data_IF_658592482684
#
_entry.id   IF_658592482684
#
_cell.length_a   1.000
_cell.length_b   1.000
_cell.length_c   1.000
_cell.angle_alpha   90.00
_cell.angle_beta   90.00
_cell.angle_gamma   90.00
#
_symmetry.space_group_name_H-M   'P 1'
#
loop_
_entity.id
_entity.type
_entity.pdbx_description
1 polymer ?
#
# COMPACT_ATOMS: atom_id res chain seq x y z
N UNK A 1 10.78 -5.83 -12.17
CA UNK A 1 9.99 -5.20 -13.11
C UNK A 1 10.74 -3.25 -13.06
N UNK A 2 10.63 -2.90 -11.93
CA UNK A 2 11.42 -1.49 -11.65
C UNK A 2 12.17 -1.14 -12.66
N UNK A 3 13.30 -2.28 -13.13
CA UNK A 3 14.82 -1.80 -13.77
C UNK A 3 14.41 -1.81 -15.24
N UNK A 4 13.36 -2.51 -15.48
CA UNK A 4 13.20 -2.61 -16.67
C UNK A 4 12.03 -1.72 -17.68
N UNK A 5 11.91 -0.89 -17.12
CA UNK A 5 11.09 1.09 -16.96
C UNK A 5 12.22 1.84 -16.74
N UNK A 6 13.66 1.68 -16.61
CA UNK A 6 14.83 2.46 -16.55
C UNK A 6 14.83 2.93 -15.20
N UNK A 7 13.90 2.67 -14.11
CA UNK A 7 14.33 2.84 -12.57
C UNK A 7 15.85 2.00 -12.32
N UNK A 8 16.81 2.84 -11.84
CA UNK A 8 18.19 2.53 -10.86
C UNK A 8 17.81 0.90 -10.05
N UNK A 9 16.70 0.67 -9.59
CA UNK A 9 16.95 0.04 -8.64
C UNK A 9 17.21 -1.81 -9.21
N UNK A 10 18.29 -2.35 -8.78
CA UNK A 10 18.91 -3.36 -8.75
C UNK A 10 18.71 -4.55 -7.28
N UNK A 11 18.39 -5.32 -6.61
CA UNK A 11 18.05 -5.57 -5.80
C UNK A 11 19.09 -6.73 -5.57
N UNK A 12 19.69 -7.10 -6.78
CA UNK A 12 20.96 -8.26 -6.34
C UNK A 12 22.36 -7.23 -5.76
N UNK A 13 22.28 -6.04 -5.85
CA UNK A 13 23.35 -5.15 -5.90
C UNK A 13 23.34 -5.22 -4.31
N UNK A 14 21.99 -4.44 -4.29
CA UNK A 14 21.47 -4.08 -2.32
C UNK A 14 22.15 -4.94 -1.60
N UNK A 15 21.21 -6.81 -2.24
CA UNK A 15 21.77 -7.81 -1.10
C UNK A 15 23.38 -8.08 -1.18
N UNK A 16 23.54 -7.79 -2.08
CA UNK A 16 25.10 -8.29 -1.97
C UNK A 16 26.41 -7.22 -1.36
N UNK A 17 26.17 -5.75 -1.34
CA UNK A 17 26.13 -4.54 -0.59
C UNK A 17 25.99 -4.90 1.10
N UNK A 18 24.77 -5.34 1.41
CA UNK A 18 24.29 -5.50 2.76
C UNK A 18 24.94 -7.19 3.05
N UNK A 19 25.12 -8.30 2.65
CA UNK A 19 25.77 -9.11 3.01
C UNK A 19 27.70 -8.65 3.35
N UNK A 20 28.43 -7.76 2.99
CA UNK A 20 29.53 -7.25 3.35
C UNK A 20 29.49 -5.91 4.37
N UNK A 21 28.49 -5.79 4.86
CA UNK A 21 28.58 -4.15 5.73
C UNK A 21 27.93 -4.74 7.24
N UNK A 22 28.63 -4.65 7.97
CA UNK A 22 28.30 -4.91 9.56
C UNK A 22 27.16 -3.88 9.90
N UNK A 23 26.96 -2.71 9.75
CA UNK A 23 26.30 -2.11 10.15
C UNK A 23 25.40 -1.49 9.13
N UNK A 24 23.80 -1.43 8.79
CA UNK A 24 22.57 -0.60 7.60
C UNK A 24 23.42 0.72 7.68
N UNK A 25 23.53 1.55 8.63
CA UNK A 25 23.50 3.03 8.92
C UNK A 25 24.92 3.68 8.08
N UNK A 26 25.91 3.15 7.93
CA UNK A 26 27.48 3.18 7.45
C UNK A 26 27.15 3.46 6.07
N UNK A 27 25.87 2.77 5.22
CA UNK A 27 26.16 2.52 3.64
C UNK A 27 25.22 2.82 3.55
N UNK A 28 23.92 4.05 4.14
CA UNK A 28 22.84 4.76 3.77
C UNK A 28 22.83 5.83 2.18
N UNK A 29 24.41 6.32 2.59
CA UNK A 29 24.50 7.13 1.64
C UNK A 29 24.78 6.53 0.47
N UNK A 30 25.27 5.25 -0.32
CA UNK A 30 25.24 4.35 -1.21
C UNK A 30 24.01 4.60 -1.77
N UNK A 31 24.47 4.65 -3.40
CA UNK A 31 23.56 5.44 -4.35
C UNK A 31 22.34 4.18 -4.74
N UNK A 32 23.23 2.35 -4.66
CA UNK A 32 22.68 1.47 -4.78
C UNK A 32 21.43 1.65 -3.78
N UNK A 33 22.18 1.33 -2.21
CA UNK A 33 20.96 1.23 -1.07
C UNK A 33 20.05 2.75 -1.10
N UNK A 34 19.99 3.75 -1.50
CA UNK A 34 19.18 5.06 -1.51
C UNK A 34 17.90 4.57 -2.74
N UNK A 35 18.36 3.68 -3.99
CA UNK A 35 17.32 3.26 -4.86
C UNK A 35 16.29 2.20 -4.38
N UNK A 36 16.69 1.86 -3.05
CA UNK A 36 15.71 0.98 -2.33
C UNK A 36 14.67 1.55 -2.03
N UNK A 37 14.20 2.60 -1.93
CA UNK A 37 13.20 4.08 -1.77
C UNK A 37 12.43 3.92 -2.93
N UNK A 38 12.76 3.14 -4.37
CA UNK A 38 11.81 2.94 -5.28
C UNK A 38 11.67 1.98 -5.29
N UNK A 39 11.42 0.79 -4.75
CA UNK A 39 10.69 -0.31 -4.95
C UNK A 39 9.52 -0.56 -4.19
N UNK A 40 8.99 -1.03 -5.02
CA UNK A 40 6.91 -1.11 -5.48
C UNK A 40 6.69 -2.26 -4.56
N UNK A 41 7.23 -2.75 -3.49
CA UNK A 41 6.99 -4.18 -2.90
C UNK A 41 6.70 -5.35 -3.83
N UNK A 42 6.62 -5.48 -5.26
CA UNK A 42 5.62 -6.29 -5.74
C UNK A 42 6.21 -7.75 -5.72
N UNK A 43 7.07 -8.02 -4.45
CA UNK A 43 7.70 -9.58 -4.30
C UNK A 43 7.93 -10.58 -5.80
N UNK A 44 8.21 -9.90 -6.72
CA UNK A 44 8.70 -10.34 -8.24
C UNK A 44 10.49 -10.73 -8.31
N UNK A 45 10.72 -10.14 -7.28
CA UNK A 45 12.35 -10.57 -6.93
C UNK A 45 12.32 -11.27 -5.69
N UNK A 46 11.83 -11.81 -4.89
CA UNK A 46 11.62 -13.27 -4.46
C UNK A 46 11.37 -14.56 -5.10
N UNK A 47 9.79 -13.97 -5.06
CA UNK A 47 8.93 -15.54 -5.32
C UNK A 47 8.99 -15.80 -6.69
N UNK A 48 9.63 -15.13 -7.74
CA UNK A 48 10.01 -15.64 -9.21
C UNK A 48 11.25 -15.40 -8.99
N UNK A 49 12.15 -14.39 -9.32
CA UNK A 49 13.51 -14.15 -9.71
C UNK A 49 14.76 -14.49 -8.89
N UNK A 50 14.53 -14.71 -7.22
CA UNK A 50 15.73 -15.24 -6.73
C UNK A 50 15.78 -16.79 -6.44
N UNK A 51 16.43 -17.38 -7.32
CA UNK A 51 16.95 -18.90 -6.95
C UNK A 51 17.65 -19.20 -5.42
N UNK A 52 18.13 -18.35 -4.79
CA UNK A 52 18.70 -18.67 -3.59
C UNK A 52 17.28 -18.58 -2.34
N UNK A 53 16.49 -18.00 -2.49
CA UNK A 53 15.48 -17.58 -1.63
C UNK A 53 15.15 -16.87 -0.75
N UNK A 54 15.64 -15.57 -1.40
CA UNK A 54 16.67 -14.44 -0.73
C UNK A 54 15.36 -13.93 -0.37
N UNK A 55 15.25 -12.51 0.53
CA UNK A 55 14.05 -11.74 0.86
C UNK A 55 14.09 -10.16 0.31
N UNK A 56 14.29 -9.99 -1.46
CA UNK A 56 15.30 -8.37 -1.28
C UNK A 56 13.84 -7.43 -1.15
N UNK A 57 12.77 -7.91 -1.42
CA UNK A 57 11.44 -6.37 -0.94
C UNK A 57 11.60 -6.42 0.26
N UNK A 58 11.72 -7.41 1.24
CA UNK A 58 11.61 -7.30 2.64
C UNK A 58 12.74 -6.49 3.35
N UNK A 59 14.01 -6.69 2.57
CA UNK A 59 15.44 -5.90 3.00
C UNK A 59 14.86 -4.50 2.69
N UNK A 60 14.27 -4.61 1.03
CA UNK A 60 14.13 -2.84 0.46
C UNK A 60 12.68 -1.92 1.23
N UNK A 61 12.18 -2.57 2.04
CA UNK A 61 11.33 -2.11 3.13
C UNK A 61 11.73 -1.65 4.35
N UNK A 62 12.74 -2.25 4.98
CA UNK A 62 13.50 -2.03 5.84
C UNK A 62 14.27 -0.69 5.75
N UNK A 63 14.96 -0.74 4.66
CA UNK A 63 16.26 0.48 4.12
C UNK A 63 15.10 1.70 3.86
N UNK A 64 13.65 1.19 3.39
CA UNK A 64 13.03 3.14 3.00
C UNK A 64 12.76 3.21 4.50
N UNK A 65 12.43 2.42 5.37
CA UNK A 65 12.49 3.30 6.74
C UNK A 65 13.83 3.51 7.30
N UNK A 66 14.99 2.96 7.27
CA UNK A 66 16.07 3.61 7.69
C UNK A 66 16.33 5.07 7.30
N UNK A 67 16.14 4.88 5.60
CA UNK A 67 16.69 6.08 4.97
C UNK A 67 15.41 7.08 5.19
N UNK A 68 14.27 6.91 5.81
CA UNK A 68 13.17 8.29 5.96
C UNK A 68 13.66 8.58 7.46
N UNK A 69 14.10 7.60 8.16
CA UNK A 69 14.53 8.48 9.46
C UNK A 69 16.18 9.32 9.54
N UNK A 70 16.68 8.65 8.62
CA UNK A 70 18.04 9.42 8.26
C UNK A 70 17.85 10.94 7.36
N UNK A 71 16.13 11.23 7.05
CA UNK A 71 15.88 12.35 6.25
C UNK A 71 16.50 12.43 5.07
N UNK A 72 16.99 11.08 4.49
CA UNK A 72 17.45 10.68 3.08
C UNK A 72 16.13 10.24 1.87
N UNK A 73 16.10 11.25 1.18
CA UNK A 73 15.14 10.73 -0.21
C UNK A 73 15.83 10.32 -1.36
N UNK A 74 15.21 9.55 -2.00
CA UNK A 74 15.64 9.92 -3.31
C UNK A 74 15.28 10.78 -4.15
N UNK A 75 16.25 11.16 -4.41
CA UNK A 75 16.52 12.56 -6.03
C UNK A 75 16.28 11.87 -7.01
N UNK A 76 15.07 12.14 -7.97
CA UNK A 76 15.11 11.87 -9.37
C UNK A 76 16.13 12.42 -10.35
N UNK A 77 16.97 12.00 -11.40
CA UNK A 77 17.38 12.17 -11.79
C UNK A 77 16.85 13.26 -12.80
N UNK A 78 17.57 14.30 -13.23
CA UNK A 78 16.78 14.85 -14.83
C UNK A 78 16.78 14.22 -15.86
N UNK A 79 15.47 14.68 -16.58
CA UNK A 79 15.43 13.36 -17.67
C UNK A 79 14.89 12.24 -17.60
N UNK A 80 14.15 12.17 -18.68
CA UNK A 80 13.03 10.86 -18.77
C UNK A 80 14.13 9.15 -18.95
N UNK A 81 12.91 8.54 -18.21
CA UNK A 81 13.79 7.45 -17.45
C UNK A 81 13.62 6.45 -18.78
N UNK A 82 14.19 5.82 -19.90
CA UNK A 82 13.88 5.38 -20.83
C UNK A 82 13.68 3.51 -20.36
N UNK A 83 12.80 2.98 -20.83
CA UNK A 83 12.64 1.57 -20.60
C UNK A 83 13.75 0.86 -21.08
N UNK A 84 14.13 -0.22 -20.72
CA UNK A 84 14.74 -1.27 -20.92
C UNK A 84 14.51 -1.32 -22.78
N UNK A 85 14.94 -1.46 -23.97
CA UNK A 85 14.60 -2.42 -24.90
C UNK A 85 14.13 -3.63 -25.30
N UNK A 86 14.78 -4.52 -24.23
CA UNK A 86 14.86 -6.17 -23.87
C UNK A 86 13.41 -6.42 -23.23
N UNK A 87 12.56 -5.04 -22.30
CA UNK A 87 11.63 -5.06 -21.34
C UNK A 87 10.43 -5.94 -22.03
N UNK A 88 10.15 -6.45 -23.27
CA UNK A 88 9.04 -7.22 -23.44
C UNK A 88 9.38 -8.92 -23.64
N UNK A 89 10.67 -9.59 -24.02
CA UNK A 89 11.58 -10.34 -23.91
C UNK A 89 11.60 -10.93 -22.14
N UNK A 90 11.67 -10.06 -21.45
CA UNK A 90 11.64 -9.96 -19.79
C UNK A 90 11.00 -9.98 -18.98
N UNK A 91 9.87 -10.07 -19.73
CA UNK A 91 8.52 -10.06 -18.82
C UNK A 91 8.42 -11.72 -17.84
N UNK A 92 7.76 -11.68 -16.75
CA UNK A 92 7.86 -12.21 -15.81
C UNK A 92 5.91 -13.46 -16.57
N UNK A 93 5.84 -13.98 -16.70
CA UNK A 93 4.66 -14.93 -17.04
C UNK A 93 3.97 -14.97 -15.94
N UNK A 94 2.34 -14.22 -15.93
CA UNK A 94 1.25 -14.48 -14.89
C UNK A 94 0.88 -16.00 -14.25
N UNK A 95 1.13 -16.69 -15.37
CA UNK A 95 0.90 -18.05 -14.94
C UNK A 95 1.81 -18.71 -13.55
N UNK A 96 2.82 -18.65 -14.14
CA UNK A 96 4.38 -18.73 -13.37
C UNK A 96 4.31 -18.22 -12.05
N UNK A 97 4.66 -16.72 -11.92
CA UNK A 97 4.23 -15.67 -10.96
C UNK A 97 2.79 -16.38 -9.79
N UNK A 98 1.80 -16.56 -10.41
CA UNK A 98 0.66 -17.25 -9.85
C UNK A 98 1.09 -18.84 -9.34
N UNK A 99 1.76 -19.74 -10.12
CA UNK A 99 2.11 -21.25 -9.06
C UNK A 99 2.89 -20.89 -7.96
N UNK A 100 4.14 -19.66 -8.31
CA UNK A 100 5.05 -19.27 -7.31
C UNK A 100 4.56 -18.77 -6.25
N UNK A 101 3.93 -17.47 -5.92
CA UNK A 101 2.77 -17.71 -5.24
C UNK A 101 1.82 -18.49 -4.27
N UNK A 102 1.36 -19.25 -4.97
CA UNK A 102 0.69 -20.54 -4.32
C UNK A 102 -1.00 -20.22 -4.88
N UNK A 103 -1.22 -19.44 -5.81
CA UNK A 103 -2.33 -18.79 -5.82
C UNK A 103 -3.33 -19.46 -7.32
N UNK A 104 -2.39 -20.47 -8.11
CA UNK A 104 -2.91 -20.90 -9.42
C UNK A 104 -4.42 -21.44 -9.12
N UNK A 105 -4.53 -22.16 -7.96
CA UNK A 105 -5.56 -23.36 -7.94
C UNK A 105 -6.89 -22.49 -7.70
N UNK A 106 -6.45 -21.10 -7.63
CA UNK A 106 -7.67 -20.04 -7.74
C UNK A 106 -8.14 -19.16 -8.73
N UNK A 107 -7.21 -19.36 -9.78
CA UNK A 107 -7.73 -18.88 -11.35
C UNK A 107 -8.93 -19.45 -11.73
N UNK A 108 -9.08 -20.66 -11.61
CA UNK A 108 -10.90 -21.09 -11.97
C UNK A 108 -11.48 -20.89 -11.30
N UNK A 109 -11.43 -20.47 -9.81
CA UNK A 109 -12.56 -19.88 -9.19
C UNK A 109 -13.25 -18.79 -9.77
N UNK A 110 -14.61 -19.21 -10.36
CA UNK A 110 -15.69 -18.32 -10.76
C UNK A 110 -16.43 -18.03 -9.93
N UNK A 111 -16.63 -16.14 -9.76
CA UNK A 111 -17.88 -15.89 -8.87
C UNK A 111 -19.31 -15.74 -9.56
N UNK A 112 -20.31 -16.58 -9.48
CA UNK A 112 -21.38 -17.23 -10.07
C UNK A 112 -22.26 -15.91 -9.07
N UNK A 113 -22.04 -15.68 -8.00
CA UNK A 113 -23.31 -14.86 -7.49
C UNK A 113 -22.32 -13.63 -6.28
N UNK A 114 -23.02 -12.38 -6.79
CA UNK A 114 -22.62 -11.37 -5.76
C UNK A 114 -23.67 -11.18 -4.95
N UNK A 115 -23.16 -11.94 -3.04
CA UNK A 115 -24.26 -10.94 -2.22
C UNK A 115 -23.83 -9.82 -2.15
N UNK A 116 -25.10 -9.41 -2.24
CA UNK A 116 -25.68 -8.16 -2.09
C UNK A 116 -26.07 -7.94 -0.27
N UNK A 117 -25.54 -7.11 0.47
CA UNK A 117 -25.66 -6.65 2.44
C UNK A 117 -26.60 -5.86 1.90
N UNK A 118 -27.68 -5.90 2.33
CA UNK A 118 -28.37 -4.67 2.58
C UNK A 118 -27.76 -3.72 3.41
N UNK A 119 -27.64 -2.23 3.67
CA UNK A 119 -27.46 -1.09 4.22
C UNK A 119 -28.69 -1.27 5.46
N UNK A 120 -28.00 -1.25 6.57
CA UNK A 120 -28.58 -1.91 7.81
C UNK A 120 -28.94 -2.90 8.60
N UNK A 121 -28.48 -3.99 7.72
CA UNK A 121 -28.36 -5.45 8.32
C UNK A 121 -27.38 -5.42 9.50
N UNK A 122 -26.23 -4.46 9.61
CA UNK A 122 -25.81 -4.29 10.67
C UNK A 122 -26.27 -2.93 11.60
N UNK A 123 -26.83 -3.36 12.99
CA UNK A 123 -27.10 -2.51 13.74
C UNK A 123 -26.52 -1.67 14.57
N UNK A 124 -25.43 -1.67 14.46
CA UNK A 124 -24.58 -0.15 14.39
C UNK A 124 -23.06 -0.91 13.73
N UNK A 125 -22.30 0.45 12.81
CA UNK A 125 -21.45 0.62 12.10
C UNK A 125 -20.30 1.33 13.13
N UNK A 126 -19.54 1.07 12.76
CA UNK A 126 -17.91 2.05 13.26
C UNK A 126 -16.97 2.29 12.00
N UNK A 127 -17.06 3.56 11.90
CA UNK A 127 -16.35 4.23 10.88
C UNK A 127 -14.46 5.02 11.26
N UNK A 128 -13.20 4.33 11.32
CA UNK A 128 -12.04 4.68 12.13
C UNK A 128 -12.32 5.80 11.28
N UNK A 129 -11.23 6.89 11.95
CA UNK A 129 -11.15 8.35 11.65
C UNK A 129 -9.83 8.19 10.43
N UNK A 130 -8.73 7.61 10.86
CA UNK A 130 -7.94 6.71 9.73
C UNK A 130 -7.53 5.52 9.48
N UNK A 131 -8.50 5.26 8.11
CA UNK A 131 -8.40 4.52 7.00
C UNK A 131 -7.46 3.97 6.40
N UNK A 132 -6.20 4.90 6.22
CA UNK A 132 -5.10 4.54 4.76
C UNK A 132 -3.73 5.19 5.55
N UNK A 133 -2.52 5.26 5.00
CA UNK A 133 -1.49 5.78 4.96
C UNK A 133 -1.50 7.13 5.28
N UNK A 134 -2.52 7.59 4.91
CA UNK A 134 -2.41 9.50 4.73
C UNK A 134 -3.18 9.99 6.32
N UNK A 135 -3.92 11.41 5.82
CA UNK A 135 -3.98 11.74 7.19
C UNK A 135 -4.97 11.24 7.66
N UNK A 136 -5.30 11.39 9.02
CA UNK A 136 -6.69 10.97 9.51
C UNK A 136 -7.47 11.94 9.41
N UNK A 137 -9.01 11.75 8.89
CA UNK A 137 -9.59 12.42 9.08
C UNK A 137 -10.96 12.74 10.23
N UNK A 138 -11.25 14.18 10.09
CA UNK A 138 -11.90 15.08 11.43
C UNK A 138 -13.19 14.84 10.59
N UNK A 139 -14.19 14.55 12.35
CA UNK A 139 -15.41 14.79 11.72
C UNK A 139 -16.35 15.96 11.66
N UNK A 140 -16.91 16.39 10.33
CA UNK A 140 -17.70 17.58 10.65
C UNK A 140 -19.49 17.16 10.72
N UNK A 141 -20.00 16.25 11.89
CA UNK A 141 -20.86 16.05 12.20
C UNK A 141 -20.55 15.83 13.52
N UNK A 142 -22.04 16.40 14.26
CA UNK A 142 -21.93 16.50 16.11
C UNK A 142 -22.24 14.94 16.67
N UNK A 143 -21.73 15.34 17.94
CA UNK A 143 -22.62 14.32 18.93
C UNK A 143 -23.74 13.97 18.96
N UNK A 144 -24.43 12.67 18.67
CA UNK A 144 -25.61 12.46 18.85
C UNK A 144 -26.40 13.43 17.09
N UNK A 145 -26.05 13.36 16.13
CA UNK A 145 -26.68 13.73 15.03
C UNK A 145 -27.46 12.85 14.06
N UNK A 146 -28.29 13.31 13.41
CA UNK A 146 -28.87 12.10 12.90
C UNK A 146 -28.35 12.37 11.58
N UNK A 147 -27.71 11.17 10.71
CA UNK A 147 -27.31 11.37 9.55
C UNK A 147 -28.20 10.22 8.46
N UNK A 148 -28.26 10.57 6.97
CA UNK A 148 -28.33 9.37 6.07
C UNK A 148 -27.22 9.23 5.32
N UNK A 149 -27.19 7.79 5.07
CA UNK A 149 -26.58 6.69 3.89
C UNK A 149 -26.15 7.80 2.94
N UNK A 150 -24.65 7.64 2.69
CA UNK A 150 -24.28 8.62 1.83
C UNK A 150 -23.78 9.55 1.91
N UNK A 151 -24.65 10.36 3.19
CA UNK A 151 -23.76 11.96 3.90
C UNK A 151 -22.12 11.67 4.26
N UNK A 152 -21.91 13.35 4.12
CA UNK A 152 -20.40 13.46 4.29
C UNK A 152 -20.59 13.35 5.82
N UNK A 153 -19.51 12.82 6.35
CA UNK A 153 -19.44 12.70 7.82
C UNK A 153 -18.24 13.13 8.55
N UNK A 154 -16.76 13.12 7.78
CA UNK A 154 -15.29 13.88 8.10
C UNK A 154 -15.25 13.44 6.94
N UNK A 155 -14.18 14.59 6.82
CA UNK A 155 -13.30 15.69 6.14
C UNK A 155 -11.60 15.08 6.31
N UNK A 156 -10.74 15.24 5.46
CA UNK A 156 -9.40 14.88 5.37
C UNK A 156 -9.38 16.63 5.84
N UNK A 157 -7.89 16.97 6.51
CA UNK A 157 -7.28 18.31 6.33
C UNK A 157 -6.81 19.10 4.87
N UNK A 158 -7.54 20.04 4.78
CA UNK A 158 -6.86 20.81 3.53
C UNK A 158 -4.98 20.58 3.14
N UNK A 159 -4.94 20.19 2.07
CA UNK A 159 -3.86 20.13 1.29
C UNK A 159 -3.04 18.85 1.72
N UNK A 160 -3.98 17.84 2.66
CA UNK A 160 -2.64 16.54 3.40
C UNK A 160 -3.59 16.00 2.23
N UNK A 161 -2.90 14.13 1.66
CA UNK A 161 -3.58 13.05 1.40
C UNK A 161 -4.40 12.72 2.32
N UNK A 162 -5.54 12.03 1.93
CA UNK A 162 -6.62 11.29 2.85
C UNK A 162 -7.77 11.28 1.50
N UNK A 163 -8.45 10.80 2.57
CA UNK A 163 -10.10 10.36 2.00
C UNK A 163 -11.33 10.82 3.22
N UNK A 164 -12.28 11.82 2.47
CA UNK A 164 -13.71 12.02 2.72
C UNK A 164 -14.45 10.18 3.17
N UNK A 165 -15.10 10.87 4.31
CA UNK A 165 -15.59 9.33 4.98
C UNK A 165 -17.44 10.02 4.85
N UNK A 166 -18.01 9.01 4.93
CA UNK A 166 -19.36 8.87 4.31
C UNK A 166 -19.82 7.87 5.60
N UNK A 167 -21.50 8.34 5.87
CA UNK A 167 -22.08 7.35 6.32
C UNK A 167 -22.82 5.99 5.16
N UNK A 168 -22.62 5.06 5.77
CA UNK A 168 -22.65 3.77 5.31
C UNK A 168 -24.18 3.30 5.44
N UNK A 169 -24.78 3.97 6.41
CA UNK A 169 -25.86 3.48 6.88
C UNK A 169 -26.57 4.82 7.68
N UNK A 170 -28.04 4.84 7.23
CA UNK A 170 -28.96 5.81 8.08
C UNK A 170 -29.06 5.62 9.56
N UNK A 171 -28.95 6.86 10.31
CA UNK A 171 -28.81 6.39 11.78
C UNK A 171 -28.29 7.47 12.73
N UNK A 172 -28.05 7.35 14.00
CA UNK A 172 -27.57 8.25 14.74
C UNK A 172 -25.84 8.24 15.10
N UNK A 173 -25.64 9.33 15.03
CA UNK A 173 -23.56 9.44 15.05
C UNK A 173 -23.45 9.44 16.72
N UNK A 174 -22.51 8.68 16.81
CA UNK A 174 -21.57 8.76 18.19
C UNK A 174 -20.36 9.18 17.82
N UNK A 175 -19.53 10.74 18.16
CA UNK A 175 -18.31 10.83 17.59
C UNK A 175 -17.37 10.56 18.92
N UNK A 176 -16.23 9.63 18.75
CA UNK A 176 -15.14 9.20 19.33
C UNK A 176 -14.02 9.76 19.00
N UNK A 177 -12.74 9.66 19.61
CA UNK A 177 -11.87 10.47 19.12
C UNK A 177 -10.85 9.83 18.21
N UNK A 178 -11.23 8.55 18.05
CA UNK A 178 -10.36 7.42 16.38
C UNK A 178 -11.82 7.00 15.43
N UNK A 179 -13.23 7.11 15.94
CA UNK A 179 -13.73 6.30 15.19
C UNK A 179 -15.15 7.30 15.26
N UNK A 180 -16.14 7.30 13.92
CA UNK A 180 -17.77 7.73 14.22
C UNK A 180 -18.09 6.03 14.32
N UNK A 181 -19.36 6.15 15.26
CA UNK A 181 -20.12 4.75 15.69
C UNK A 181 -21.38 5.46 15.06
N UNK A 182 -22.44 4.70 13.75
CA UNK A 182 -23.63 5.09 13.19
C UNK A 182 -24.45 3.83 13.86
N UNK A 183 -25.42 4.19 15.03
CA UNK A 183 -26.50 3.64 15.47
C UNK A 183 -27.08 3.28 13.90
N UNK A 184 -27.43 2.70 13.66
CA UNK A 184 -29.12 2.51 12.42
C UNK A 184 -30.24 2.73 12.86
N UNK A 185 -30.78 3.24 12.53
CA UNK A 185 -32.32 3.50 12.91
C UNK A 185 -32.68 2.24 11.99
N UNK A 186 -33.43 1.34 12.54
CA UNK A 186 -33.99 0.38 12.06
C UNK A 186 -35.73 1.05 10.74
N UNK A 187 -35.32 0.14 9.77
CA UNK A 187 -36.44 0.30 9.36
C UNK A 187 -37.67 -0.18 9.74
#
# INVERSE_FOLDING_TARGET
PRALLGHPLKPHRIMRKLASCHDITEILDDSDIRNAALCCECGICEIFACPMGLQPRRINGILKGELAKAGLRYQRPEGEWKADPDRNMRKAPTGRVASRAGVAAYEAVQIDELAVLPSGAAGTVRLALRQSIGAPSYPVVKDGERVEEGRLIAVCPDGSLGSALHASVSGVVKVEEQYLEIKASGS
#
